data_IF_454979268137
#
_entry.id   IF_454979268137
#
_cell.length_a   1.000
_cell.length_b   1.000
_cell.length_c   1.000
_cell.angle_alpha   90.00
_cell.angle_beta   90.00
_cell.angle_gamma   90.00
#
_symmetry.space_group_name_H-M   'P 1'
#
loop_
_entity.id
_entity.type
_entity.pdbx_description
1 polymer ?
#
# COMPACT_ATOMS: atom_id res chain seq x y z
N UNK A 1 -12.54 -24.32 -9.29
CA UNK A 1 -13.04 -23.07 -8.23
C UNK A 1 -12.66 -21.48 -8.64
N UNK A 2 -11.55 -21.01 -7.66
CA UNK A 2 -11.60 -19.74 -8.43
C UNK A 2 -11.04 -19.36 -10.00
N UNK A 3 -9.78 -20.02 -10.46
CA UNK A 3 -9.47 -20.07 -11.96
C UNK A 3 -10.38 -20.25 -12.98
N UNK A 4 -11.66 -21.50 -12.79
CA UNK A 4 -12.10 -21.81 -13.64
C UNK A 4 -13.26 -21.03 -14.14
N UNK A 5 -13.72 -20.31 -12.51
CA UNK A 5 -14.61 -20.05 -12.36
C UNK A 5 -14.73 -17.98 -12.89
N UNK A 6 -13.46 -17.92 -12.36
CA UNK A 6 -12.85 -16.19 -12.83
C UNK A 6 -11.75 -16.08 -13.82
N UNK A 7 -11.05 -16.34 -13.11
CA UNK A 7 -9.40 -16.18 -13.98
C UNK A 7 -9.18 -16.87 -15.09
N UNK A 8 -9.51 -18.07 -15.49
CA UNK A 8 -9.68 -18.41 -16.86
C UNK A 8 -10.41 -17.95 -17.92
N UNK A 9 -11.65 -17.20 -17.47
CA UNK A 9 -12.53 -16.61 -17.97
C UNK A 9 -12.68 -15.15 -18.42
N UNK A 10 -11.59 -14.69 -17.28
CA UNK A 10 -11.36 -12.89 -17.53
C UNK A 10 -12.56 -12.45 -16.75
N UNK A 11 -13.26 -12.84 -15.66
CA UNK A 11 -14.39 -12.31 -14.99
C UNK A 11 -13.83 -11.71 -13.77
N UNK A 12 -14.14 -9.97 -13.51
CA UNK A 12 -13.35 -9.73 -12.40
C UNK A 12 -14.70 -10.43 -11.26
N UNK A 13 -13.93 -10.37 -10.01
CA UNK A 13 -14.74 -10.55 -9.09
C UNK A 13 -13.67 -9.98 -7.84
N UNK A 14 -14.47 -10.19 -6.40
CA UNK A 14 -13.82 -9.06 -5.58
C UNK A 14 -13.64 -10.62 -4.60
N UNK A 15 -12.39 -10.55 -3.96
CA UNK A 15 -11.85 -11.63 -2.96
C UNK A 15 -12.28 -11.16 -1.61
N UNK A 16 -13.11 -12.03 -1.04
CA UNK A 16 -13.20 -11.28 0.70
C UNK A 16 -12.06 -12.09 1.56
N UNK A 17 -12.10 -11.26 2.80
CA UNK A 17 -11.73 -12.16 3.88
C UNK A 17 -10.46 -13.11 3.78
N UNK A 18 -9.24 -12.30 2.46
CA UNK A 18 -7.66 -12.79 2.70
C UNK A 18 -7.07 -11.76 4.19
N UNK A 19 -7.30 -10.48 4.02
CA UNK A 19 -6.50 -9.69 4.73
C UNK A 19 -7.22 -9.93 6.19
N UNK A 20 -8.27 -10.40 6.26
CA UNK A 20 -8.83 -10.72 8.14
C UNK A 20 -8.61 -12.14 8.28
N UNK A 21 -7.40 -12.49 7.36
CA UNK A 21 -7.03 -13.89 8.41
C UNK A 21 -7.72 -15.01 7.88
N UNK A 22 -8.04 -15.28 6.60
CA UNK A 22 -8.80 -16.35 5.70
C UNK A 22 -8.11 -16.80 4.93
N UNK A 23 -7.66 -18.44 4.22
CA UNK A 23 -7.12 -18.73 3.21
C UNK A 23 -7.21 -20.31 2.72
N UNK A 24 -7.71 -20.61 1.64
CA UNK A 24 -7.80 -22.05 1.56
C UNK A 24 -9.39 -22.32 2.11
N UNK A 25 -9.89 -21.47 2.83
CA UNK A 25 -10.93 -22.18 3.24
C UNK A 25 -10.94 -22.23 5.06
N UNK A 26 -9.58 -22.16 5.56
CA UNK A 26 -9.11 -21.72 6.84
C UNK A 26 -8.63 -20.70 7.06
N UNK A 27 -8.97 -20.40 8.28
CA UNK A 27 -8.22 -19.54 9.27
C UNK A 27 -6.94 -19.48 9.71
N UNK A 28 -6.52 -18.44 9.12
CA UNK A 28 -4.92 -18.18 9.37
C UNK A 28 -4.82 -16.38 10.13
N UNK A 29 -3.75 -16.19 10.31
CA UNK A 29 -3.47 -15.37 10.81
C UNK A 29 -4.05 -13.67 10.03
N UNK A 30 -4.51 -13.02 10.88
CA UNK A 30 -4.79 -11.31 9.81
C UNK A 30 -3.32 -10.90 9.30
N UNK A 31 -3.41 -10.22 8.49
CA UNK A 31 -2.57 -9.23 8.00
C UNK A 31 -2.44 -7.72 9.07
N UNK A 32 -0.72 -7.80 9.32
CA UNK A 32 -0.56 -6.98 9.46
C UNK A 32 -0.64 -5.70 9.52
N UNK A 33 -0.99 -5.17 8.49
CA UNK A 33 -1.40 -4.39 7.73
C UNK A 33 -2.52 -3.47 8.24
N UNK A 34 -3.65 -4.15 8.96
CA UNK A 34 -4.62 -3.81 9.70
C UNK A 34 -4.32 -3.11 10.68
N UNK A 35 -3.73 -3.04 11.46
CA UNK A 35 -3.30 -2.46 12.37
C UNK A 35 -1.64 -1.70 12.28
N UNK A 36 -0.92 -2.04 10.87
CA UNK A 36 0.06 -0.75 10.94
C UNK A 36 0.15 0.25 10.10
N UNK A 37 -1.10 0.01 9.09
CA UNK A 37 -1.07 0.84 8.39
C UNK A 37 -2.08 2.11 8.34
N UNK A 38 -2.98 2.05 9.42
CA UNK A 38 -3.74 3.58 9.60
C UNK A 38 -2.83 4.53 9.55
N UNK A 39 -3.52 5.85 9.64
CA UNK A 39 -2.52 6.84 9.10
C UNK A 39 -2.49 7.55 10.14
N UNK A 40 -2.73 7.16 11.49
CA UNK A 40 -1.87 7.71 12.75
C UNK A 40 -0.84 6.84 13.05
N UNK A 41 -0.74 5.49 13.16
CA UNK A 41 0.30 4.65 12.96
C UNK A 41 1.33 5.14 11.87
N UNK A 42 1.32 4.90 10.30
CA UNK A 42 1.75 5.64 9.73
C UNK A 42 3.04 6.87 10.18
N UNK A 43 1.56 7.79 10.85
CA UNK A 43 2.42 8.81 11.31
C UNK A 43 3.44 8.63 12.86
N UNK A 44 3.53 7.60 13.10
CA UNK A 44 4.14 7.04 14.71
C UNK A 44 5.33 6.46 13.95
N UNK A 45 5.18 6.03 12.98
CA UNK A 45 6.33 4.94 12.39
C UNK A 45 7.54 5.76 12.31
N UNK A 46 8.98 5.49 12.82
CA UNK A 46 10.11 6.16 12.68
C UNK A 46 10.74 5.91 12.01
N UNK A 47 10.72 5.33 10.85
CA UNK A 47 11.41 4.88 9.83
C UNK A 47 10.77 4.92 8.62
N UNK A 48 9.36 4.37 8.60
CA UNK A 48 8.97 5.09 7.26
C UNK A 48 7.83 6.41 7.24
N UNK A 49 7.57 7.18 8.42
CA UNK A 49 7.75 8.67 8.41
C UNK A 49 8.45 9.78 7.46
N UNK A 50 9.93 9.33 7.55
CA UNK A 50 10.88 9.94 6.79
C UNK A 50 11.47 8.97 5.18
N UNK A 51 11.15 7.74 5.32
CA UNK A 51 11.44 7.57 3.71
C UNK A 51 10.53 8.28 2.81
N UNK A 52 11.00 8.18 1.80
CA UNK A 52 10.58 8.81 0.71
C UNK A 52 10.30 7.77 -0.88
N UNK A 53 8.75 8.33 -1.25
CA UNK A 53 7.80 7.40 -1.79
C UNK A 53 7.68 8.29 -3.35
N UNK A 54 7.51 7.54 -4.12
CA UNK A 54 6.91 7.59 -5.69
C UNK A 54 5.82 8.49 -5.60
N UNK A 55 5.58 9.60 -5.87
CA UNK A 55 3.85 10.18 -6.13
C UNK A 55 3.58 11.32 -6.97
N UNK A 56 4.66 10.99 -8.27
CA UNK A 56 4.43 11.09 -9.50
C UNK A 56 5.58 11.42 -10.52
N UNK A 57 5.29 11.87 -11.28
CA UNK A 57 6.89 11.91 -12.82
C UNK A 57 6.76 13.39 -13.53
N UNK A 58 7.74 13.44 -13.66
CA UNK A 58 7.67 14.80 -14.38
C UNK A 58 7.52 14.70 -16.22
N UNK A 59 7.82 15.82 -16.74
CA UNK A 59 7.79 15.56 -18.19
C UNK A 59 9.01 15.21 -18.92
N UNK A 60 10.33 14.21 -17.83
CA UNK A 60 11.17 13.85 -18.91
C UNK A 60 11.20 12.48 -18.26
N UNK A 61 9.99 12.28 -17.63
CA UNK A 61 9.87 10.82 -16.58
C UNK A 61 10.46 10.29 -15.73
N UNK A 62 11.13 11.62 -14.65
CA UNK A 62 12.18 11.39 -13.75
C UNK A 62 10.34 11.03 -12.46
N UNK A 63 10.99 10.21 -11.58
CA UNK A 63 10.18 10.37 -10.34
C UNK A 63 10.31 11.46 -9.52
N UNK A 64 8.55 12.12 -9.10
CA UNK A 64 8.58 12.98 -7.93
C UNK A 64 8.50 12.36 -7.28
N UNK A 65 9.10 12.39 -5.90
CA UNK A 65 8.98 11.46 -4.50
C UNK A 65 9.01 12.46 -3.44
N UNK A 66 8.13 12.02 -2.42
CA UNK A 66 8.20 12.99 -1.24
C UNK A 66 8.17 12.06 0.40
N UNK A 67 8.63 12.80 0.98
CA UNK A 67 8.64 11.53 2.07
C UNK A 67 7.17 11.73 3.26
N UNK A 68 7.37 10.39 3.61
CA UNK A 68 5.58 10.56 4.18
C UNK A 68 4.81 11.26 4.73
N UNK A 69 5.82 11.47 5.97
CA UNK A 69 5.24 12.91 7.17
C UNK A 69 4.96 14.02 6.28
N UNK A 70 5.78 14.49 5.41
CA UNK A 70 4.98 15.56 4.25
C UNK A 70 3.27 15.04 3.94
N UNK A 71 3.35 14.12 3.09
CA UNK A 71 2.45 13.25 2.50
C UNK A 71 0.70 13.15 3.37
N UNK A 72 1.51 12.89 4.47
CA UNK A 72 0.65 12.54 5.40
C UNK A 72 0.06 14.01 6.21
N UNK A 73 0.74 15.22 6.19
CA UNK A 73 0.78 15.99 6.34
C UNK A 73 -0.36 16.92 5.30
N UNK A 74 0.17 16.85 3.93
CA UNK A 74 -0.95 17.22 2.74
C UNK A 74 -2.09 16.86 2.62
N UNK A 75 -2.26 15.13 3.00
CA UNK A 75 -3.86 14.44 3.16
C UNK A 75 -4.78 15.71 3.65
N UNK A 76 -4.32 15.87 5.06
CA UNK A 76 -4.91 16.36 6.06
C UNK A 76 -5.34 17.52 6.36
N UNK A 77 -5.23 18.20 4.84
CA UNK A 77 -5.50 20.18 4.94
C UNK A 77 -6.05 20.22 3.18
N UNK A 78 -5.30 19.34 2.11
CA UNK A 78 -5.83 19.13 0.61
C UNK A 78 -7.18 19.23 0.42
N UNK A 79 -7.17 20.25 -0.83
CA UNK A 79 -8.77 21.09 -1.68
C UNK A 79 -8.33 21.00 -2.88
N UNK A 80 -7.07 20.26 -3.38
CA UNK A 80 -6.71 19.97 -4.93
C UNK A 80 -8.13 19.54 -5.77
N UNK A 81 -8.46 19.95 -6.90
CA UNK A 81 -9.77 18.85 -7.66
C UNK A 81 -8.53 16.80 -7.72
N UNK A 82 -7.68 16.94 -7.93
CA UNK A 82 -6.69 15.94 -8.04
C UNK A 82 -5.63 16.16 -7.08
N UNK A 83 -5.67 15.65 -5.99
CA UNK A 83 -4.50 15.38 -5.25
C UNK A 83 -3.49 14.24 -5.18
N UNK A 84 -2.27 14.97 -5.35
CA UNK A 84 -1.21 14.29 -5.23
C UNK A 84 -1.36 12.43 -4.50
N UNK A 85 -0.93 11.73 -5.16
CA UNK A 85 -0.29 10.62 -4.79
C UNK A 85 -0.01 9.89 -5.17
N UNK A 86 0.62 8.71 -4.05
CA UNK A 86 1.82 7.73 -3.34
C UNK A 86 1.18 6.70 -4.35
N UNK A 87 2.45 6.31 -5.32
CA UNK A 87 2.28 5.03 -6.21
C UNK A 87 3.64 4.81 -6.41
N UNK A 88 4.15 3.85 -5.52
CA UNK A 88 5.74 3.23 -5.91
C UNK A 88 5.86 2.19 -5.67
N UNK A 89 6.59 1.26 -6.58
CA UNK A 89 6.83 0.39 -6.99
C UNK A 89 7.67 -0.22 -6.71
N UNK A 90 8.77 0.54 -6.29
CA UNK A 90 9.85 -0.01 -6.15
C UNK A 90 10.22 0.60 -4.14
N UNK A 91 8.93 0.26 -3.46
CA UNK A 91 9.23 0.07 -2.07
C UNK A 91 9.98 -0.61 -1.37
N UNK A 92 10.44 -1.96 -2.16
CA UNK A 92 11.03 -3.50 -1.84
C UNK A 92 13.03 -2.86 -1.87
N UNK A 93 13.03 -1.95 -3.10
CA UNK A 93 14.64 -1.91 -3.17
C UNK A 93 15.50 -1.87 -1.79
N UNK A 94 14.96 -1.26 -1.18
CA UNK A 94 15.38 -0.40 0.04
C UNK A 94 14.87 -1.29 1.47
N UNK A 95 16.07 -0.96 2.39
CA UNK A 95 15.83 -1.74 3.88
C UNK A 95 14.48 -1.43 4.38
N UNK A 96 14.27 0.30 4.41
CA UNK A 96 13.31 0.66 5.38
C UNK A 96 11.41 0.12 4.64
N UNK A 97 11.50 -0.12 2.93
CA UNK A 97 10.40 0.18 2.60
C UNK A 97 9.96 -1.02 2.29
N UNK A 98 11.47 -2.07 2.54
CA UNK A 98 11.26 -3.46 2.40
C UNK A 98 10.39 -4.74 3.49
N UNK A 99 10.55 -3.40 4.28
CA UNK A 99 9.54 -4.28 5.88
C UNK A 99 8.23 -4.09 5.35
N UNK A 100 7.69 -3.53 4.83
CA UNK A 100 6.15 -3.20 4.31
C UNK A 100 6.31 -4.74 3.71
N UNK A 101 6.19 -5.14 3.44
CA UNK A 101 6.21 -6.63 2.78
C UNK A 101 6.15 -7.81 4.09
N UNK A 102 6.62 -7.32 5.37
CA UNK A 102 6.07 -7.94 6.51
C UNK A 102 4.65 -7.92 6.97
N UNK A 103 4.08 -7.10 6.37
CA UNK A 103 2.90 -6.89 7.20
C UNK A 103 1.55 -7.10 6.11
N UNK A 104 1.67 -8.13 4.99
CA UNK A 104 1.08 -8.95 4.06
C UNK A 104 1.14 -9.94 3.84
N UNK A 105 0.82 -10.88 2.72
CA UNK A 105 0.75 -11.88 1.72
C UNK A 105 0.37 -11.74 1.01
N UNK A 106 0.84 -12.70 -0.18
CA UNK A 106 -0.17 -12.20 -1.64
C UNK A 106 0.52 -13.97 -2.50
#
# INVERSE_FOLDING_TARGET
>A
EFWQDYEGQEIPSVIRNIPHGYDGGERVEPWRAWQHWPLDQLRQDADLRNRIFKCGEDDDGRSIKVKLKHFLRYLRSNKDDSPLYIFDSAFDEDRLGKRILEDYSV
#
